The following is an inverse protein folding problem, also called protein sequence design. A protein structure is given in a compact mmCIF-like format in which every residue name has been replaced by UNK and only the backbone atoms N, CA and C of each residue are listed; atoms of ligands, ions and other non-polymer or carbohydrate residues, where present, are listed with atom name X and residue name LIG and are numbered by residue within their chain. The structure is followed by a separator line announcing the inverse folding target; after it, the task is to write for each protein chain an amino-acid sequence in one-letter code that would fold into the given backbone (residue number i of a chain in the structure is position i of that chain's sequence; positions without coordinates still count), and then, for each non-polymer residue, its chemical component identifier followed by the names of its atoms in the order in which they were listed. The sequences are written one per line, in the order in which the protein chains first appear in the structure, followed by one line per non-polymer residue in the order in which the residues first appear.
data_IF_597577434457
#
_entry.id   IF_597577434457
#
_cell.length_a   1.000
_cell.length_b   1.000
_cell.length_c   1.000
_cell.angle_alpha   90.00
_cell.angle_beta   90.00
_cell.angle_gamma   90.00
#
_symmetry.space_group_name_H-M   'P 1'
#
loop_
_entity.id
_entity.type
_entity.pdbx_description
1 polymer ?
#
# COMPACT_ATOMS: atom_id res chain seq x y z
N UNK A 1 -9.84 -19.07 21.54
CA UNK A 1 -10.31 -17.69 21.96
C UNK A 1 -9.63 -16.56 20.60
N UNK A 2 -10.75 -16.31 19.57
CA UNK A 2 -10.35 -15.66 18.67
C UNK A 2 -10.29 -14.20 18.56
N UNK A 3 -8.95 -13.96 18.55
CA UNK A 3 -8.44 -12.31 19.03
C UNK A 3 -8.98 -11.97 18.15
N UNK A 4 -9.55 -10.96 17.33
CA UNK A 4 -9.90 -9.65 16.63
C UNK A 4 -8.27 -9.77 16.47
N UNK A 5 -7.47 -9.20 15.17
CA UNK A 5 -6.59 -8.94 14.88
C UNK A 5 -6.89 -8.00 13.91
N UNK A 6 -6.31 -6.88 14.16
CA UNK A 6 -6.74 -5.54 12.75
C UNK A 6 -5.76 -5.58 11.84
N UNK A 7 -5.18 -6.63 11.46
CA UNK A 7 -4.29 -6.86 10.45
C UNK A 7 -5.49 -7.36 9.27
N UNK A 8 -6.58 -8.13 10.04
CA UNK A 8 -7.41 -8.79 9.44
C UNK A 8 -9.09 -8.60 8.60
N UNK A 9 -8.90 -6.78 8.51
CA UNK A 9 -9.87 -6.14 7.71
C UNK A 9 -9.49 -5.43 6.10
N UNK A 10 -9.42 -6.59 5.27
CA UNK A 10 -8.98 -6.12 4.28
C UNK A 10 -10.02 -5.18 3.27
N UNK A 11 -11.38 -4.68 4.05
CA UNK A 11 -12.17 -4.04 3.34
C UNK A 11 -11.75 -2.25 3.77
N UNK A 12 -11.26 -2.10 5.11
CA UNK A 12 -10.11 -0.73 5.23
C UNK A 12 -9.36 -0.59 4.13
N UNK A 13 -8.40 -1.42 4.01
CA UNK A 13 -7.19 -1.01 2.87
C UNK A 13 -8.00 -0.48 1.66
N UNK A 14 -9.04 -2.04 1.33
CA UNK A 14 -9.32 -1.14 -0.22
C UNK A 14 -10.38 0.13 -0.32
N UNK A 15 -11.01 0.23 0.87
CA UNK A 15 -12.30 1.19 0.79
C UNK A 15 -10.65 2.87 0.76
N UNK A 16 -9.75 2.98 1.39
CA UNK A 16 -9.44 3.96 1.48
C UNK A 16 -8.25 4.10 0.71
N UNK A 17 -7.39 2.55 -0.24
CA UNK A 17 -7.29 2.94 -1.90
C UNK A 17 -8.15 3.52 -2.60
N UNK A 18 -9.61 2.73 -2.61
CA UNK A 18 -10.76 3.31 -3.31
C UNK A 18 -11.03 4.62 -3.47
N UNK A 19 -10.89 5.42 -2.48
CA UNK A 19 -11.21 6.64 -2.31
C UNK A 19 -9.82 7.97 -2.85
N UNK A 20 -8.61 7.18 -2.59
CA UNK A 20 -7.59 7.95 -3.42
C UNK A 20 -7.81 8.22 -4.72
N UNK A 21 -7.84 6.92 -5.16
CA UNK A 21 -8.52 6.45 -6.95
C UNK A 21 -8.97 7.14 -7.55
N UNK A 22 -10.18 7.54 -6.83
CA UNK A 22 -11.34 7.95 -6.84
C UNK A 22 -11.01 9.75 -7.24
N UNK A 23 -10.35 10.08 -6.62
CA UNK A 23 -9.85 11.52 -6.23
C UNK A 23 -9.07 11.97 -7.87
N UNK A 24 -8.30 10.86 -8.12
CA UNK A 24 -7.16 10.78 -9.29
C UNK A 24 -8.11 10.35 -10.83
N UNK A 25 -9.49 9.85 -10.67
CA UNK A 25 -9.90 9.34 -11.79
C UNK A 25 -9.43 7.88 -12.05
N UNK A 26 -8.98 6.68 -11.49
CA UNK A 26 -8.07 5.70 -11.26
C UNK A 26 -9.39 5.06 -11.05
N UNK A 27 -10.00 3.63 -11.61
CA UNK A 27 -10.33 2.65 -11.41
C UNK A 27 -10.30 2.17 -9.77
N UNK A 28 -11.39 1.96 -9.31
CA UNK A 28 -11.35 1.36 -7.86
C UNK A 28 -10.69 -0.59 -8.18
N UNK A 29 -9.28 -0.75 -6.87
CA UNK A 29 -9.01 -1.53 -6.81
C UNK A 29 -10.08 -2.88 -6.21
N UNK A 30 -9.67 -4.37 -6.57
CA UNK A 30 -10.19 -5.40 -6.52
C UNK A 30 -9.51 -5.92 -5.09
N UNK A 31 -10.07 -6.27 -3.80
CA UNK A 31 -9.15 -7.50 -2.99
C UNK A 31 -8.90 -8.21 -3.77
N UNK A 32 -7.80 -9.35 -3.49
CA UNK A 32 -6.87 -10.10 -4.11
C UNK A 32 -6.02 -10.96 -2.57
N UNK A 33 -6.65 -11.91 -2.51
CA UNK A 33 -6.65 -12.80 -0.83
C UNK A 33 -5.26 -13.31 -1.11
N UNK A 34 -5.11 -14.36 -2.65
CA UNK A 34 -3.39 -14.34 -3.04
C UNK A 34 -2.59 -13.48 -2.78
N UNK A 35 -2.54 -12.14 -3.15
CA UNK A 35 -1.78 -11.01 -2.70
C UNK A 35 -1.26 -10.78 -1.63
N UNK A 36 -2.64 -10.69 -0.66
CA UNK A 36 -2.73 -10.92 0.69
C UNK A 36 -2.22 -11.42 1.44
N UNK A 37 -2.01 -12.62 1.38
CA UNK A 37 -1.15 -13.96 1.85
C UNK A 37 -0.08 -13.64 1.64
N UNK A 38 0.39 -13.27 0.37
CA UNK A 38 1.80 -12.98 0.22
C UNK A 38 2.54 -11.86 0.64
N UNK A 39 1.92 -10.66 1.40
CA UNK A 39 2.24 -9.51 1.65
C UNK A 39 2.10 -9.75 3.31
N UNK A 40 1.67 -10.74 3.63
CA UNK A 40 1.27 -10.71 4.75
C UNK A 40 2.94 -11.68 5.51
N UNK A 41 3.21 -12.91 4.16
CA UNK A 41 4.23 -13.60 4.28
C UNK A 41 5.28 -12.85 4.12
N UNK A 42 5.39 -12.20 3.51
CA UNK A 42 6.63 -11.19 3.19
C UNK A 42 6.86 -10.39 4.82
N UNK A 43 5.72 -9.25 5.22
CA UNK A 43 6.08 -8.62 6.09
C UNK A 43 6.02 -9.22 7.27
N UNK A 44 5.85 -10.57 7.53
CA UNK A 44 6.59 -11.20 8.63
C UNK A 44 7.76 -11.64 8.51
N UNK A 45 8.65 -11.66 7.16
CA UNK A 45 9.83 -12.32 7.11
C UNK A 45 10.48 -10.52 7.08
N UNK A 46 9.78 -9.51 6.69
CA UNK A 46 10.89 -8.46 6.56
C UNK A 46 10.56 -8.05 8.20
N UNK A 47 9.68 -7.76 9.18
CA UNK A 47 9.86 -7.78 10.84
C UNK A 47 10.98 -8.30 11.41
N UNK A 48 11.07 -9.63 10.96
CA UNK A 48 12.12 -10.41 11.54
C UNK A 48 13.55 -9.64 11.00
N UNK A 49 13.73 -9.29 9.86
CA UNK A 49 14.93 -8.73 9.65
C UNK A 49 15.27 -7.20 10.08
N UNK A 50 16.19 -6.68 10.03
CA UNK A 50 16.41 -5.34 10.61
C UNK A 50 16.45 -4.67 9.91
N UNK A 51 16.22 -4.30 8.76
CA UNK A 51 16.38 -3.82 7.23
C UNK A 51 14.88 -3.75 6.79
N UNK A 52 14.77 -3.07 5.52
CA UNK A 52 13.45 -3.14 4.95
C UNK A 52 13.95 -3.88 3.62
N UNK A 53 13.26 -5.15 2.87
CA UNK A 53 13.50 -5.39 2.02
C UNK A 53 12.78 -5.81 1.06
N UNK A 54 12.47 -5.33 -0.23
CA UNK A 54 11.49 -5.81 -1.17
C UNK A 54 11.68 -7.06 -2.00
N UNK A 55 10.39 -7.60 -2.61
CA UNK A 55 10.11 -9.30 -2.81
C UNK A 55 10.65 -9.24 -4.11
N UNK A 56 10.25 -7.59 -5.41
CA UNK A 56 10.83 -7.83 -6.89
C UNK A 56 10.36 -8.58 -7.48
N UNK A 57 8.56 -9.01 -7.09
CA UNK A 57 7.97 -10.07 -7.65
C UNK A 57 7.71 -9.00 -9.45
N UNK A 58 8.24 -9.92 -10.17
CA UNK A 58 7.51 -9.20 -11.58
C UNK A 58 6.29 -9.60 -11.57
N UNK A 59 5.79 -8.09 -12.23
CA UNK A 59 4.44 -7.55 -12.17
C UNK A 59 3.26 -7.09 -10.90
N UNK A 60 3.84 -7.22 -9.95
CA UNK A 60 3.49 -6.89 -8.85
C UNK A 60 3.94 -5.51 -8.00
N UNK A 61 3.28 -4.95 -7.75
CA UNK A 61 4.03 -3.52 -7.23
C UNK A 61 4.05 -3.94 -5.43
N UNK A 62 4.68 -3.32 -5.11
CA UNK A 62 4.91 -3.29 -3.91
C UNK A 62 5.07 -2.00 -2.86
N UNK A 63 4.49 -1.74 -1.77
CA UNK A 63 4.71 -0.59 -0.53
C UNK A 63 4.73 -0.94 0.35
N UNK A 64 5.69 -0.97 1.53
CA UNK A 64 6.34 -0.97 2.92
C UNK A 64 6.27 -0.32 3.67
N UNK A 65 5.71 -0.47 4.39
CA UNK A 65 5.85 1.27 5.46
C UNK A 65 6.61 -0.01 7.25
N UNK A 66 7.14 0.68 7.76
CA UNK A 66 7.18 0.55 9.25
C UNK A 66 7.18 0.94 10.15
N UNK A 67 6.31 1.20 11.33
CA UNK A 67 6.25 1.60 11.81
C UNK A 67 6.04 1.07 13.59
N UNK A 68 6.81 1.97 14.80
CA UNK A 68 6.77 1.44 15.67
C UNK A 68 5.75 0.84 16.73
N UNK A 69 4.46 0.90 16.26
CA UNK A 69 3.00 0.36 17.09
C UNK A 69 2.43 0.14 15.79
N UNK A 70 1.51 -0.62 16.27
CA UNK A 70 0.23 -0.85 15.12
C UNK A 70 -0.44 0.69 14.43
N UNK A 71 -0.50 0.83 13.48
CA UNK A 71 -1.58 1.53 12.82
C UNK A 71 -3.09 1.22 12.10
N UNK A 72 -3.75 1.33 12.12
CA UNK A 72 -5.00 1.38 11.11
C UNK A 72 -4.70 1.27 10.10
N UNK A 73 -5.43 0.45 9.23
CA UNK A 73 -4.39 0.05 7.78
C UNK A 73 -5.34 1.80 7.09
N UNK A 74 -6.12 2.07 7.33
CA UNK A 74 -6.74 3.49 6.92
C UNK A 74 -5.65 4.15 6.66
N UNK A 75 -4.95 4.49 8.01
CA UNK A 75 -3.78 5.82 8.38
C UNK A 75 -2.73 5.38 7.64
N UNK A 76 -2.18 3.77 7.22
CA UNK A 76 -1.39 3.65 6.21
C UNK A 76 -1.60 4.42 5.31
N UNK A 77 -2.78 3.76 4.70
CA UNK A 77 -3.01 4.22 2.70
C UNK A 77 -2.81 5.82 2.95
N UNK A 78 -3.56 6.71 3.59
CA UNK A 78 -3.59 7.86 4.14
C UNK A 78 -2.04 7.94 4.33
N UNK A 79 -0.86 8.17 4.95
CA UNK A 79 0.17 8.01 5.08
C UNK A 79 1.00 7.76 3.52
N UNK A 80 0.86 6.73 3.27
CA UNK A 80 1.36 6.68 1.49
C UNK A 80 0.62 7.33 1.06
N UNK A 81 -0.39 7.57 0.83
CA UNK A 81 -1.18 9.09 -0.06
C UNK A 81 -0.63 10.53 0.10
N UNK A 82 0.17 10.80 1.66
CA UNK A 82 0.16 12.32 1.84
C UNK A 82 1.41 12.54 0.81
N UNK A 83 2.22 11.65 0.23
CA UNK A 83 3.30 12.00 -0.77
C UNK A 83 2.68 13.10 -1.94
N UNK A 84 1.59 12.93 -1.96
CA UNK A 84 0.31 13.54 -3.35
C UNK A 84 0.93 15.03 -3.07
N UNK A 85 1.44 15.17 -1.88
CA UNK A 85 1.39 16.83 -2.11
C UNK A 85 2.61 17.38 -2.57
N UNK A 86 3.80 16.73 -2.55
CA UNK A 86 4.98 16.81 -2.37
C UNK A 86 4.98 16.43 -3.94
N UNK A 87 4.38 15.81 -5.23
CA UNK A 87 4.40 15.48 -6.55
C UNK A 87 4.52 16.06 -7.49
N UNK A 88 5.21 16.41 -8.08
CA UNK A 88 5.33 17.56 -9.26
C UNK A 88 4.43 16.82 -10.77
N UNK A 89 3.26 17.27 -10.61
CA UNK A 89 2.49 16.52 -11.73
C UNK A 89 3.11 16.75 -13.56
N UNK A 90 3.66 18.16 -13.56
CA UNK A 90 3.85 18.35 -14.91
C UNK A 90 5.40 17.61 -15.17
N UNK A 91 5.88 17.26 -14.40
CA UNK A 91 6.96 16.49 -14.60
C UNK A 91 7.09 15.04 -13.90
N UNK A 92 6.11 13.87 -14.76
CA UNK A 92 5.88 12.95 -14.03
C UNK A 92 7.57 11.67 -14.49
N UNK A 93 7.37 10.83 -13.37
CA UNK A 93 8.64 10.07 -13.25
C UNK A 93 8.84 10.02 -11.78
N UNK A 94 9.72 8.87 -11.16
CA UNK A 94 10.31 9.19 -10.14
C UNK A 94 10.61 9.94 -9.49
N UNK A 95 10.54 10.86 -8.44
CA UNK A 95 10.19 11.93 -7.64
C UNK A 95 10.98 11.63 -6.04
N UNK A 96 12.04 12.19 -5.83
CA UNK A 96 12.67 11.62 -4.48
C UNK A 96 11.30 12.53 -3.51
N UNK A 97 10.81 11.08 -2.45
CA UNK A 97 9.98 11.78 -1.53
C UNK A 97 8.61 11.05 -1.81
N UNK A 98 8.27 10.46 -2.92
CA UNK A 98 6.95 9.70 -3.33
C UNK A 98 6.87 8.71 -3.78
N UNK A 99 7.68 7.85 -3.01
CA UNK A 99 7.80 6.78 -3.52
C UNK A 99 7.18 5.24 -3.60
N UNK A 100 5.46 6.27 -2.48
CA UNK A 100 4.67 5.13 -2.21
C UNK A 100 3.54 5.99 -2.90
N UNK A 101 3.38 7.09 -2.94
CA UNK A 101 1.67 7.44 -3.85
C UNK A 101 1.95 7.30 -5.01
N UNK A 102 2.96 6.96 -5.56
CA UNK A 102 2.21 6.86 -7.49
C UNK A 102 1.91 5.01 -7.69
N UNK A 103 2.13 4.26 -6.67
CA UNK A 103 1.59 2.95 -6.63
C UNK A 103 0.10 3.26 -5.82
N UNK A 104 0.07 3.94 -4.94
CA UNK A 104 -1.52 3.82 -4.74
C UNK A 104 -1.86 4.19 -5.48
N UNK A 105 -2.35 5.46 -6.50
CA UNK A 105 -3.09 5.37 -7.53
C UNK A 105 -2.35 4.91 -9.05
N UNK A 106 -1.78 4.39 -9.48
CA UNK A 106 -1.20 3.46 -10.31
C UNK A 106 -2.27 2.83 -11.31
N UNK A 107 -2.50 3.37 -12.09
CA UNK A 107 -3.89 2.86 -13.20
C UNK A 107 -3.99 1.80 -13.51
N UNK A 108 -2.59 1.04 -13.74
CA UNK A 108 -2.78 -0.05 -14.32
C UNK A 108 -2.88 -1.25 -13.32
N UNK A 109 -3.22 -1.14 -11.78
CA UNK A 109 -2.75 -1.90 -10.80
C UNK A 109 -4.70 -1.83 -11.25
N UNK A 110 -4.78 -3.23 -11.14
CA UNK A 110 -6.05 -3.44 -10.58
C UNK A 110 -6.62 -4.08 -9.87
N UNK A 111 -5.88 -4.61 -8.70
CA UNK A 111 -6.03 -5.43 -7.48
C UNK A 111 -4.93 -5.50 -6.54
N UNK A 112 -5.57 -5.39 -4.93
CA UNK A 112 -4.75 -5.22 -4.08
C UNK A 112 -4.68 -6.48 -2.79
#
# INVERSE_FOLDING_TARGET
MSGNNPSRNPEALSTAAKRTNREHGVPDLRWNDHLAAQAQAWAERVARQAHISYKELSGIGENITFFPRDLDPEAIVEHWYEEHEKYEYETPGWQCGTNYFTQVIWRETEEV
#
